data_IF_593821203968
#
_entry.id   IF_593821203968
#
_cell.length_a   1.000
_cell.length_b   1.000
_cell.length_c   1.000
_cell.angle_alpha   90.00
_cell.angle_beta   90.00
_cell.angle_gamma   90.00
#
_symmetry.space_group_name_H-M   'P 1'
#
loop_
_entity.id
_entity.type
_entity.pdbx_description
1 polymer ?
#
# COMPACT_ATOMS: atom_id res chain seq x y z
N UNK A 1 -9.03 -4.85 0.50
CA UNK A 1 -7.81 -5.40 -0.07
C UNK A 1 -6.81 -5.59 1.32
N UNK A 2 -5.57 -6.97 0.74
CA UNK A 2 -4.95 -7.19 2.53
C UNK A 2 -5.82 -8.86 1.98
N UNK A 3 -4.73 -9.58 2.26
CA UNK A 3 -4.90 -10.85 1.95
C UNK A 3 -6.03 -11.61 2.95
N UNK A 4 -7.21 -11.50 2.34
CA UNK A 4 -8.12 -11.98 2.71
C UNK A 4 -8.75 -11.32 4.36
N UNK A 5 -8.27 -9.77 3.88
CA UNK A 5 -8.88 -9.04 5.37
C UNK A 5 -10.12 -8.14 4.67
N UNK A 6 -11.13 -7.83 5.76
CA UNK A 6 -12.45 -7.29 5.29
C UNK A 6 -12.67 -6.14 5.93
N UNK A 7 -12.54 -4.72 5.24
CA UNK A 7 -12.94 -3.85 5.72
C UNK A 7 -14.63 -3.59 6.72
N UNK A 8 -14.04 -3.60 7.90
CA UNK A 8 -15.34 -3.74 8.95
C UNK A 8 -15.45 -2.02 9.59
N UNK A 9 -14.96 -1.27 9.67
CA UNK A 9 -14.74 0.24 9.85
C UNK A 9 -14.74 1.50 9.16
N UNK A 10 -14.04 1.49 8.16
CA UNK A 10 -14.22 2.59 7.19
C UNK A 10 -15.59 2.62 6.19
N UNK A 11 -16.29 3.97 5.84
CA UNK A 11 -16.97 3.81 4.62
C UNK A 11 -16.60 3.74 2.87
N UNK A 12 -15.32 4.04 3.00
CA UNK A 12 -14.93 3.38 1.70
C UNK A 12 -13.34 2.51 1.56
N UNK A 13 -13.32 1.91 0.58
CA UNK A 13 -11.76 1.10 0.75
C UNK A 13 -10.92 1.75 0.39
N UNK A 14 -10.98 3.50 -0.08
CA UNK A 14 -9.93 4.54 -0.04
C UNK A 14 -9.66 4.45 1.45
N UNK A 15 -10.55 5.13 1.89
CA UNK A 15 -10.43 5.28 3.37
C UNK A 15 -10.18 4.38 4.75
N UNK A 16 -10.23 3.23 4.28
CA UNK A 16 -9.54 2.10 4.77
C UNK A 16 -8.13 1.99 4.36
N UNK A 17 -7.65 1.82 3.46
CA UNK A 17 -6.03 1.95 2.72
C UNK A 17 -5.36 2.90 3.30
N UNK A 18 -5.95 4.18 3.16
CA UNK A 18 -5.37 5.19 3.75
C UNK A 18 -4.99 4.90 5.13
N UNK A 19 -5.83 4.73 6.03
CA UNK A 19 -5.68 4.37 7.22
C UNK A 19 -4.56 3.13 7.36
N UNK A 20 -4.52 2.05 6.77
CA UNK A 20 -3.58 1.24 6.84
C UNK A 20 -2.35 1.84 6.53
N UNK A 21 -2.33 3.01 5.88
CA UNK A 21 -1.10 3.86 5.05
C UNK A 21 -0.60 4.30 6.10
N UNK A 22 -1.17 4.88 6.83
CA UNK A 22 -1.08 5.77 8.55
C UNK A 22 -0.14 4.32 9.23
N UNK A 23 -0.81 3.28 9.20
CA UNK A 23 -0.63 2.74 10.43
C UNK A 23 0.71 2.04 10.11
N UNK A 24 0.92 1.75 8.94
CA UNK A 24 1.94 1.19 8.67
C UNK A 24 3.77 2.04 8.62
N UNK A 25 2.81 3.77 8.79
CA UNK A 25 4.14 4.81 8.78
C UNK A 25 4.21 5.01 9.94
N UNK A 26 3.68 4.64 11.35
CA UNK A 26 4.25 4.78 12.36
C UNK A 26 5.28 3.37 12.45
N UNK A 27 5.54 2.09 11.87
CA UNK A 27 5.87 1.08 12.01
C UNK A 27 7.76 1.62 10.79
N UNK A 28 7.06 1.67 9.94
CA UNK A 28 8.63 2.23 8.60
C UNK A 28 8.90 3.62 9.35
N UNK A 29 8.58 4.86 9.96
CA UNK A 29 9.16 5.75 10.84
C UNK A 29 9.88 5.09 11.98
N UNK A 30 9.64 3.96 12.83
CA UNK A 30 10.46 3.42 13.80
C UNK A 30 11.47 2.36 13.03
N UNK A 31 11.11 2.17 11.85
CA UNK A 31 12.76 1.47 11.39
C UNK A 31 13.95 2.23 11.08
N UNK A 32 13.22 3.84 10.32
CA UNK A 32 14.11 4.59 9.66
C UNK A 32 14.49 5.58 10.83
N UNK A 33 14.44 5.78 11.95
CA UNK A 33 14.39 6.23 13.31
C UNK A 33 15.50 5.57 14.11
N UNK A 34 16.10 4.06 13.68
CA UNK A 34 16.76 3.11 14.25
C UNK A 34 17.59 2.93 13.33
N UNK A 35 18.35 3.76 12.15
CA UNK A 35 18.89 4.07 11.50
C UNK A 35 18.62 2.63 10.30
N UNK A 36 17.96 2.01 10.21
CA UNK A 36 17.95 0.74 9.12
C UNK A 36 16.72 1.53 7.56
N UNK A 37 17.12 0.48 6.77
CA UNK A 37 16.45 0.37 5.70
C UNK A 37 14.95 -0.22 5.59
N UNK A 38 13.90 0.65 5.25
CA UNK A 38 12.34 -0.01 4.77
C UNK A 38 12.88 -0.53 3.53
N UNK A 39 12.19 -1.64 3.39
CA UNK A 39 11.76 -2.08 2.00
C UNK A 39 10.23 -2.70 2.27
N UNK A 40 9.27 -2.27 1.35
CA UNK A 40 8.21 -2.76 0.83
C UNK A 40 7.82 -3.30 -0.09
N UNK A 41 7.17 -4.83 0.38
CA UNK A 41 7.10 -5.75 -0.52
C UNK A 41 5.04 -5.82 -0.85
N UNK A 42 5.19 -5.26 -2.19
CA UNK A 42 3.89 -5.09 -2.93
C UNK A 42 4.06 -6.29 -3.78
N UNK A 43 3.71 -7.25 -3.44
CA UNK A 43 3.52 -8.66 -4.15
C UNK A 43 1.98 -8.93 -5.94
N UNK A 44 1.12 -8.02 -4.55
CA UNK A 44 0.01 -7.57 -5.87
C UNK A 44 -0.01 -7.03 -6.99
N UNK A 45 1.28 -6.60 -7.14
CA UNK A 45 1.55 -5.68 -8.32
C UNK A 45 1.93 -7.40 -10.12
N UNK A 46 2.56 -8.28 -9.38
CA UNK A 46 2.78 -9.52 -10.06
C UNK A 46 1.65 -10.45 -10.14
N UNK A 47 0.41 -10.32 -8.97
CA UNK A 47 -0.78 -11.36 -9.03
C UNK A 47 -1.77 -10.59 -9.11
N UNK A 48 -2.39 -9.49 -9.09
CA UNK A 48 -3.44 -8.62 -9.43
C UNK A 48 -4.31 -9.01 -10.41
N UNK A 49 -3.58 -9.66 -12.00
CA UNK A 49 -4.23 -9.96 -13.12
C UNK A 49 -4.82 -11.63 -13.04
N UNK A 50 -3.99 -12.11 -11.66
CA UNK A 50 -4.48 -13.60 -11.96
C UNK A 50 -5.90 -13.78 -11.11
N UNK A 51 -5.88 -12.67 -10.20
CA UNK A 51 -6.89 -12.61 -9.26
C UNK A 51 -8.37 -12.38 -10.26
N UNK A 52 -8.17 -11.54 -11.08
CA UNK A 52 -8.97 -10.61 -11.83
C UNK A 52 -9.09 -11.11 -13.21
N UNK A 53 -8.64 -11.74 -13.80
CA UNK A 53 -8.80 -12.13 -15.30
C UNK A 53 -9.74 -11.70 -16.23
N UNK A 54 -10.75 -10.72 -15.66
CA UNK A 54 -12.16 -10.09 -16.33
C UNK A 54 -11.82 -8.41 -16.66
N UNK A 55 -10.77 -8.73 -15.74
CA UNK A 55 -10.41 -6.74 -15.73
C UNK A 55 -9.77 -6.28 -17.18
N UNK A 56 -9.87 -5.45 -17.80
CA UNK A 56 -9.39 -4.76 -18.74
C UNK A 56 -8.34 -3.84 -17.78
N UNK A 57 -7.01 -3.88 -18.96
CA UNK A 57 -5.73 -3.27 -18.60
C UNK A 57 -6.38 -1.62 -17.56
N UNK A 58 -6.94 -1.12 -18.44
CA UNK A 58 -7.13 0.06 -17.50
C UNK A 58 -7.47 0.12 -16.41
N UNK A 59 -8.58 -1.03 -15.78
CA UNK A 59 -8.96 -1.49 -14.97
C UNK A 59 -7.88 -1.68 -13.69
N UNK A 60 -6.84 -2.75 -14.10
CA UNK A 60 -5.62 -2.84 -13.43
C UNK A 60 -4.99 -1.71 -13.05
N UNK A 61 -4.50 -0.81 -14.18
CA UNK A 61 -3.86 0.25 -13.91
C UNK A 61 -4.13 0.91 -13.09
N UNK A 62 -5.54 1.37 -13.11
CA UNK A 62 -6.04 2.07 -12.25
C UNK A 62 -5.93 1.62 -10.56
N UNK A 63 -6.21 0.66 -10.62
CA UNK A 63 -6.42 -0.24 -9.21
C UNK A 63 -4.63 -0.57 -8.89
N UNK A 64 -3.40 -0.34 -9.59
CA UNK A 64 -2.17 -0.50 -9.32
C UNK A 64 -1.98 0.85 -9.10
N UNK A 65 -2.26 2.13 -9.96
CA UNK A 65 -1.86 3.40 -9.35
C UNK A 65 -2.03 4.26 -8.01
N UNK A 66 -3.89 3.77 -7.48
CA UNK A 66 -4.41 3.64 -6.03
C UNK A 66 -3.32 2.95 -5.50
N UNK A 67 -3.04 1.62 -5.40
CA UNK A 67 -1.55 0.91 -4.44
C UNK A 67 -0.56 1.97 -4.42
N UNK A 68 0.07 2.28 -5.60
CA UNK A 68 1.20 3.43 -5.68
C UNK A 68 1.14 4.44 -4.72
N UNK A 69 0.02 5.16 -4.88
CA UNK A 69 -0.91 5.97 -3.93
C UNK A 69 -0.55 5.96 -2.85
N UNK A 70 -1.23 4.98 -1.99
CA UNK A 70 -1.15 4.46 -0.59
C UNK A 70 -0.03 4.58 -0.44
N UNK A 71 1.11 3.36 -0.81
CA UNK A 71 2.74 3.16 -0.59
C UNK A 71 3.44 4.56 -0.05
N UNK A 72 3.20 5.27 -1.01
CA UNK A 72 3.95 6.91 -1.48
C UNK A 72 3.35 7.68 -0.11
N UNK A 73 2.08 7.61 0.24
CA UNK A 73 1.08 8.52 1.53
C UNK A 73 2.09 7.47 2.77
N UNK A 74 2.38 5.97 2.68
CA UNK A 74 3.09 5.49 4.25
C UNK A 74 4.42 5.90 4.29
N UNK A 75 4.96 6.19 3.22
CA UNK A 75 6.63 6.28 3.08
C UNK A 75 6.74 7.88 3.11
N UNK A 76 5.69 8.98 2.77
CA UNK A 76 5.71 10.43 2.62
C UNK A 76 6.46 11.22 4.26
N UNK A 77 7.27 11.89 3.53
CA UNK A 77 8.16 12.59 4.75
C UNK A 77 9.29 11.57 5.64
N UNK A 78 9.62 10.16 5.24
CA UNK A 78 10.50 9.55 6.01
C UNK A 78 11.98 9.80 4.94
N UNK A 79 13.10 9.75 5.41
CA UNK A 79 14.77 9.82 5.09
C UNK A 79 14.52 9.11 3.51
N UNK A 80 15.08 10.05 2.52
CA UNK A 80 15.05 9.49 1.14
C UNK A 80 16.34 8.03 1.17
N UNK A 81 16.90 8.34 1.91
CA UNK A 81 18.45 7.69 1.94
C UNK A 81 17.98 6.28 2.47
N UNK A 82 16.65 6.13 2.92
CA UNK A 82 16.61 4.54 4.10
C UNK A 82 15.26 4.01 3.26
N UNK A 83 14.67 4.63 2.26
CA UNK A 83 13.20 4.27 1.49
C UNK A 83 13.36 3.66 -0.08
#
# INVERSE_FOLDING_TARGET
MGAAVHNEHYGTEEEYMMAVAEACREEYKAITDADLIVQVDEPEFCTTWTFYPDWTVDELRKYLSFSVEVINHSIAELPEDLI
#
